data_IF_504702118605
#
_entry.id   IF_504702118605
#
_cell.length_a   1.000
_cell.length_b   1.000
_cell.length_c   1.000
_cell.angle_alpha   90.00
_cell.angle_beta   90.00
_cell.angle_gamma   90.00
#
_symmetry.space_group_name_H-M   'P 1'
#
loop_
_entity.id
_entity.type
_entity.pdbx_description
1 polymer ?
#
# COMPACT_ATOMS: atom_id res chain seq x y z
N UNK A 1 19.87 10.49 4.38
CA UNK A 1 19.70 11.76 3.65
C UNK A 1 18.39 12.08 3.39
N UNK A 2 17.31 13.01 3.24
CA UNK A 2 16.06 13.15 2.81
C UNK A 2 15.99 13.69 1.56
N UNK A 3 15.16 13.38 0.92
CA UNK A 3 14.90 14.03 -0.36
C UNK A 3 13.39 14.32 -0.65
N UNK A 4 12.38 14.44 -1.89
CA UNK A 4 11.48 14.62 -2.08
C UNK A 4 11.09 13.32 -3.07
N UNK A 5 10.38 12.45 -2.45
CA UNK A 5 9.65 11.32 -2.79
C UNK A 5 7.93 11.46 -3.18
N UNK A 6 7.35 10.47 -3.57
CA UNK A 6 5.93 9.93 -3.75
C UNK A 6 5.85 9.46 -2.64
N UNK A 7 4.58 9.44 -1.44
CA UNK A 7 4.54 9.20 -0.71
C UNK A 7 2.78 8.92 -0.69
N UNK A 8 2.44 7.88 -0.10
CA UNK A 8 0.93 7.48 0.56
C UNK A 8 0.71 8.55 1.78
N UNK A 9 -0.69 9.39 1.36
CA UNK A 9 -0.85 9.61 2.67
C UNK A 9 -2.57 8.83 2.99
N UNK A 10 -2.92 9.04 4.18
CA UNK A 10 -4.70 9.11 4.60
C UNK A 10 -4.95 9.86 5.11
N UNK A 11 -6.15 10.52 4.52
CA UNK A 11 -7.47 11.37 5.44
C UNK A 11 -8.26 10.36 5.73
N UNK A 12 -7.51 10.87 7.17
CA UNK A 12 -8.93 10.26 8.31
C UNK A 12 -9.64 10.66 8.33
N UNK A 13 -10.47 11.25 7.79
CA UNK A 13 -11.60 11.63 7.89
C UNK A 13 -12.81 10.92 7.41
N UNK A 14 -12.14 10.48 5.82
CA UNK A 14 -13.24 9.64 4.99
C UNK A 14 -12.72 7.80 5.40
N UNK A 15 -11.80 7.74 5.91
CA UNK A 15 -11.54 6.59 6.32
C UNK A 15 -11.93 5.94 7.08
N UNK A 16 -12.36 4.53 6.47
CA UNK A 16 -13.96 3.11 7.19
C UNK A 16 -13.23 2.41 8.18
N UNK A 17 -11.63 2.26 8.13
CA UNK A 17 -10.52 1.64 8.97
C UNK A 17 -10.99 0.21 8.51
N UNK A 18 -11.31 -0.44 7.31
CA UNK A 18 -11.39 -1.65 6.58
C UNK A 18 -10.01 -1.98 6.34
N UNK A 19 -9.25 -2.20 6.45
CA UNK A 19 -7.72 -2.30 6.90
C UNK A 19 -7.41 -3.27 5.14
N UNK A 20 -8.20 -2.91 4.10
CA UNK A 20 -7.86 -3.59 2.79
C UNK A 20 -6.81 -2.90 2.04
N UNK A 21 -6.14 -1.74 2.64
CA UNK A 21 -5.00 -1.03 2.32
C UNK A 21 -3.64 -1.56 3.02
N UNK A 22 -4.29 -1.98 4.02
CA UNK A 22 -3.03 -2.76 4.56
C UNK A 22 -2.71 -4.44 4.06
N UNK A 23 -3.82 -5.13 3.35
CA UNK A 23 -3.56 -6.33 3.32
C UNK A 23 -2.74 -6.60 1.81
N UNK A 24 -3.55 -5.12 1.06
CA UNK A 24 -2.76 -4.74 -0.37
C UNK A 24 -1.25 -4.57 -0.14
N UNK A 25 -0.90 -4.16 0.61
CA UNK A 25 0.55 -3.66 0.84
C UNK A 25 1.95 -4.68 1.05
N UNK A 26 2.58 -4.83 -0.09
CA UNK A 26 3.57 -5.93 0.14
C UNK A 26 4.55 -5.59 1.32
N UNK A 27 4.93 -4.55 1.00
CA UNK A 27 5.81 -3.79 2.34
C UNK A 27 5.42 -3.82 3.42
N UNK A 28 4.42 -3.58 3.66
CA UNK A 28 3.75 -3.76 4.87
C UNK A 28 4.07 -2.17 5.72
N UNK A 29 4.07 -1.16 4.87
CA UNK A 29 4.27 0.30 5.37
C UNK A 29 2.84 0.84 6.19
N UNK A 30 1.53 0.33 5.95
CA UNK A 30 0.28 0.63 6.76
C UNK A 30 0.41 -0.41 7.38
N UNK A 31 -0.05 0.27 8.92
CA UNK A 31 -1.01 -0.76 10.01
C UNK A 31 -1.91 -0.17 10.30
N UNK A 32 -2.92 -0.74 11.21
CA UNK A 32 -3.75 -0.30 12.05
C UNK A 32 -3.15 0.06 13.67
N UNK A 33 -3.14 1.49 13.78
CA UNK A 33 -2.68 1.93 15.11
C UNK A 33 -4.17 2.75 15.55
N UNK A 34 -4.92 1.94 17.02
CA UNK A 34 -6.08 3.25 17.60
C UNK A 34 -7.49 3.07 16.45
N UNK A 35 -7.24 1.47 16.27
CA UNK A 35 -8.50 2.23 14.78
C UNK A 35 -7.93 3.14 13.72
N UNK A 36 -7.34 3.14 13.57
CA UNK A 36 -6.90 4.16 12.53
C UNK A 36 -6.00 3.63 11.54
N UNK A 37 -6.00 3.59 10.15
CA UNK A 37 -4.80 3.34 9.16
C UNK A 37 -3.88 4.46 8.71
N UNK A 38 -2.75 3.60 9.37
CA UNK A 38 -1.69 4.66 9.36
C UNK A 38 -0.49 4.27 8.70
N UNK A 39 0.43 5.45 8.02
CA UNK A 39 1.79 5.03 7.49
C UNK A 39 3.15 5.02 8.74
N UNK A 40 3.50 3.59 8.83
CA UNK A 40 4.12 3.33 10.19
C UNK A 40 5.67 3.58 10.23
N UNK A 41 6.19 3.42 8.70
CA UNK A 41 7.39 3.85 8.61
C UNK A 41 7.60 3.97 6.42
N UNK A 42 7.96 5.32 6.28
CA UNK A 42 8.59 6.12 4.93
C UNK A 42 9.10 5.36 4.39
N UNK A 43 10.17 4.57 4.83
CA UNK A 43 11.08 3.60 4.18
C UNK A 43 10.92 2.41 3.37
N UNK A 44 9.36 1.80 3.96
CA UNK A 44 8.41 0.99 3.81
C UNK A 44 7.71 1.27 2.42
N UNK A 45 7.35 2.16 2.57
CA UNK A 45 6.37 3.21 1.45
C UNK A 45 7.46 3.40 -0.12
N UNK A 46 6.98 2.75 -0.86
CA UNK A 46 7.93 2.47 -2.32
C UNK A 46 7.09 3.90 -3.53
N UNK A 47 5.88 4.08 -2.62
CA UNK A 47 4.41 5.06 -3.49
C UNK A 47 4.14 4.51 -4.21
N UNK A 48 4.08 3.06 -4.62
CA UNK A 48 3.92 2.73 -6.24
C UNK A 48 1.60 2.37 -6.05
N UNK A 49 1.42 2.55 -5.00
CA UNK A 49 -0.14 3.24 -5.01
C UNK A 49 -1.21 1.47 -4.91
N UNK A 50 -0.68 0.41 -4.68
CA UNK A 50 -1.59 -0.64 -4.47
C UNK A 50 -2.82 0.19 -3.56
N UNK A 51 -2.45 0.04 -2.55
CA UNK A 51 -3.62 0.49 -1.29
C UNK A 51 -4.66 1.61 -1.74
N UNK A 52 -4.44 2.85 -2.89
CA UNK A 52 -5.37 3.77 -3.29
C UNK A 52 -6.38 3.02 -4.62
N UNK A 53 -5.83 1.52 -4.94
CA UNK A 53 -6.37 0.98 -5.71
C UNK A 53 -8.07 0.23 -5.25
N UNK A 54 -7.51 -0.32 -3.73
CA UNK A 54 -8.53 -0.98 -3.08
C UNK A 54 -9.56 -0.15 -2.25
N UNK A 55 -9.09 1.18 -1.87
CA UNK A 55 -9.59 1.89 -0.67
C UNK A 55 -10.80 2.28 -1.51
N UNK A 56 -12.23 1.26 -0.98
CA UNK A 56 -13.51 1.47 -0.88
C UNK A 56 -13.90 2.79 -0.87
N UNK A 57 -13.51 3.52 0.18
CA UNK A 57 -13.42 5.34 0.70
C UNK A 57 -13.00 6.13 -0.03
N UNK A 58 -11.88 5.81 -1.32
CA UNK A 58 -11.41 6.75 -1.79
C UNK A 58 -10.35 7.58 -0.61
N UNK A 59 -9.70 7.26 0.20
CA UNK A 59 -9.09 7.63 1.53
C UNK A 59 -7.75 7.61 1.36
N UNK A 60 -6.95 7.14 0.52
CA UNK A 60 -5.64 6.92 -0.02
C UNK A 60 -5.22 8.11 -0.84
N UNK A 61 -4.15 8.75 -0.89
CA UNK A 61 -3.95 9.69 -1.86
C UNK A 61 -2.07 9.63 -1.82
N UNK A 62 -1.82 10.32 -2.82
CA UNK A 62 -0.12 10.21 -3.18
C UNK A 62 0.16 11.73 -2.61
N UNK A 63 0.86 12.34 -2.03
CA UNK A 63 1.69 13.60 -1.49
C UNK A 63 3.51 13.42 -1.91
N UNK A 64 3.83 14.74 -2.66
CA UNK A 64 4.97 14.95 -2.93
C UNK A 64 5.46 15.25 -1.33
N UNK A 65 6.95 14.53 -0.56
CA UNK A 65 7.12 15.30 0.74
C UNK A 65 8.73 14.81 0.74
N UNK A 66 9.35 15.35 1.66
CA UNK A 66 10.51 14.75 1.72
C UNK A 66 10.30 13.90 2.99
N UNK A 67 11.59 12.89 2.71
CA UNK A 67 11.14 11.54 3.09
C UNK A 67 12.86 10.74 3.23
N UNK A 68 12.94 9.37 3.88
CA UNK A 68 14.26 9.08 3.82
C UNK A 68 13.92 8.12 2.93
N UNK A 69 15.08 7.81 2.07
CA UNK A 69 14.92 6.66 0.87
C UNK A 69 14.19 5.21 1.07
N UNK A 70 13.73 4.80 0.42
CA UNK A 70 13.30 3.53 0.44
C UNK A 70 14.26 2.52 0.84
N UNK A 71 13.81 1.50 1.65
CA UNK A 71 14.50 0.53 2.28
C UNK A 71 14.63 -0.61 1.20
N UNK A 72 15.62 -0.70 0.00
CA UNK A 72 15.30 -1.58 -1.00
C UNK A 72 15.93 -3.34 0.01
N UNK A 73 16.32 -3.31 0.84
CA UNK A 73 17.15 -4.33 1.27
C UNK A 73 15.36 -5.30 2.18
N UNK A 74 14.48 -4.41 2.22
CA UNK A 74 12.90 -5.13 2.81
C UNK A 74 12.49 -5.70 0.84
N UNK A 75 12.71 -5.79 0.14
CA UNK A 75 12.39 -6.74 -1.18
C UNK A 75 12.87 -8.05 -0.95
N UNK A 76 13.93 -8.88 0.05
CA UNK A 76 15.01 -9.84 0.17
C UNK A 76 13.87 -10.63 1.02
N UNK A 77 13.36 -9.39 1.87
CA UNK A 77 11.92 -10.34 2.99
C UNK A 77 10.58 -11.02 2.26
N UNK A 78 10.53 -10.53 1.43
CA UNK A 78 9.26 -10.07 0.37
C UNK A 78 9.45 -11.75 -0.24
N UNK A 79 8.51 -12.78 0.01
CA UNK A 79 8.31 -13.75 -0.79
C UNK A 79 7.90 -13.30 -1.95
N UNK A 80 8.18 -13.97 -3.42
CA UNK A 80 8.15 -13.77 -4.78
C UNK A 80 6.84 -14.10 -5.01
N UNK A 81 6.07 -15.72 -4.67
CA UNK A 81 4.83 -16.30 -5.05
C UNK A 81 3.44 -14.87 -4.29
N UNK A 82 4.13 -14.75 -2.85
CA UNK A 82 3.20 -14.14 -2.27
C UNK A 82 2.90 -12.51 -2.91
N UNK A 83 4.33 -12.11 -2.98
CA UNK A 83 4.31 -10.35 -3.70
C UNK A 83 3.20 -10.66 -5.10
N UNK A 84 3.75 -11.53 -6.24
CA UNK A 84 2.87 -11.77 -7.29
C UNK A 84 1.24 -11.91 -7.32
N UNK A 85 0.86 -12.65 -6.22
CA UNK A 85 -0.54 -12.85 -5.75
C UNK A 85 -1.15 -11.77 -5.64
N UNK A 86 -0.29 -10.71 -5.07
CA UNK A 86 -0.74 -9.58 -4.45
C UNK A 86 -1.18 -8.85 -5.52
N UNK A 87 -0.51 -8.46 -6.32
CA UNK A 87 0.17 -7.59 -7.70
C UNK A 87 -1.19 -8.28 -8.39
N UNK A 88 -1.04 -9.77 -8.57
CA UNK A 88 -2.54 -10.28 -9.36
C UNK A 88 -3.85 -9.74 -9.14
N UNK A 89 -3.90 -9.44 -7.66
CA UNK A 89 -5.39 -8.84 -7.26
C UNK A 89 -5.56 -7.43 -8.09
N UNK A 90 -4.58 -6.58 -7.82
CA UNK A 90 -4.77 -5.36 -8.74
C UNK A 90 -4.77 -5.53 -9.97
N UNK A 91 -4.50 -6.42 -11.04
CA UNK A 91 -4.71 -6.55 -12.36
C UNK A 91 -5.15 -7.46 -12.90
N UNK A 92 -5.94 -8.64 -11.90
CA UNK A 92 -6.86 -9.51 -12.55
C UNK A 92 -8.44 -8.47 -12.88
N UNK A 93 -9.14 -8.34 -13.56
CA UNK A 93 -10.30 -7.83 -13.89
C UNK A 93 -11.00 -9.26 -13.04
N UNK A 94 -12.45 -8.61 -12.73
CA UNK A 94 -13.11 -9.71 -11.63
C UNK A 94 -14.41 -10.38 -13.08
N UNK A 95 -13.80 -10.15 -13.82
CA UNK A 95 -14.56 -10.70 -14.96
C UNK A 95 -14.22 -12.15 -15.75
N UNK A 96 -12.62 -12.52 -15.17
CA UNK A 96 -12.17 -14.17 -15.72
C UNK A 96 -12.82 -14.95 -15.31
N UNK A 97 -14.31 -15.56 -15.01
CA UNK A 97 -15.05 -16.36 -14.89
C UNK A 97 -14.21 -17.67 -15.32
N UNK A 98 -13.69 -18.44 -14.73
CA UNK A 98 -12.77 -20.05 -15.00
C UNK A 98 -14.60 -20.81 -15.49
N UNK A 99 -14.29 -20.59 -16.98
CA UNK A 99 -15.48 -21.44 -17.43
C UNK A 99 -14.23 -22.82 -17.74
N UNK A 100 -15.19 -23.58 -16.71
CA UNK A 100 -14.70 -25.33 -16.84
C UNK A 100 -14.33 -25.88 -17.84
#
# INVERSE_FOLDING_TARGET
>A
MKSKRMIIAVNHDTCISCGRCIESCPTGALKMVDGKVQLIDEKLCDGFGSCIAVCPANSLYIEERDAEPFNWSILEEIDFDAFIEKLYLHYRPAEIKEEK
#
